data_IF_866956020549
#
_entry.id   IF_866956020549
#
_cell.length_a   1.000
_cell.length_b   1.000
_cell.length_c   1.000
_cell.angle_alpha   90.00
_cell.angle_beta   90.00
_cell.angle_gamma   90.00
#
_symmetry.space_group_name_H-M   'P 1'
#
loop_
_entity.id
_entity.type
_entity.pdbx_description
1 polymer ?
#
# COMPACT_ATOMS: atom_id res chain seq x y z
N UNK A 1 -18.95 -7.46 -16.49
CA UNK A 1 -19.29 -6.00 -17.73
C UNK A 1 -18.62 -4.75 -16.88
N UNK A 2 -18.52 -4.02 -17.37
CA UNK A 2 -17.33 -2.60 -17.06
C UNK A 2 -18.55 -1.77 -15.79
N UNK A 3 -19.87 -1.90 -15.91
CA UNK A 3 -20.48 -0.95 -15.11
C UNK A 3 -20.17 -1.00 -14.00
N UNK A 4 -19.85 -2.49 -13.15
CA UNK A 4 -20.00 -2.16 -12.05
C UNK A 4 -18.62 -1.55 -11.39
N UNK A 5 -17.45 -1.43 -12.18
CA UNK A 5 -16.01 -0.57 -11.55
C UNK A 5 -16.49 0.51 -11.10
N UNK A 6 -17.19 1.62 -12.00
CA UNK A 6 -17.63 3.08 -11.18
C UNK A 6 -18.29 2.91 -9.73
N UNK A 7 -19.03 1.74 -9.83
CA UNK A 7 -19.95 1.64 -8.74
C UNK A 7 -19.12 1.16 -7.46
N UNK A 8 -18.01 0.29 -7.53
CA UNK A 8 -17.08 -0.17 -6.86
C UNK A 8 -16.53 0.74 -6.54
N UNK A 9 -15.82 2.13 -7.59
CA UNK A 9 -15.20 2.85 -6.48
C UNK A 9 -15.83 3.88 -5.74
N UNK A 10 -17.23 4.01 -6.10
CA UNK A 10 -18.01 5.01 -4.93
C UNK A 10 -17.88 4.26 -3.93
N UNK A 11 -18.25 3.02 -3.49
CA UNK A 11 -18.52 2.32 -2.75
C UNK A 11 -17.32 2.40 -1.77
N UNK A 12 -15.85 2.70 -1.93
CA UNK A 12 -14.52 3.24 -1.13
C UNK A 12 -14.90 4.47 -0.27
N UNK A 13 -16.11 5.01 -0.56
CA UNK A 13 -16.22 6.49 0.53
C UNK A 13 -17.20 5.68 1.65
N UNK A 14 -17.88 4.40 1.71
CA UNK A 14 -18.69 3.80 2.34
C UNK A 14 -18.48 3.65 3.86
N UNK A 15 -18.83 2.51 4.45
CA UNK A 15 -18.56 2.11 5.81
C UNK A 15 -17.19 1.16 5.74
N UNK A 16 -16.14 0.65 6.71
CA UNK A 16 -15.42 0.06 6.23
C UNK A 16 -15.66 -0.87 5.78
N UNK A 17 -16.10 -1.52 6.30
CA UNK A 17 -16.47 -3.27 6.10
C UNK A 17 -16.41 -3.22 3.80
N UNK A 18 -17.50 -2.04 3.44
CA UNK A 18 -17.65 -2.03 2.17
C UNK A 18 -16.90 -1.61 1.39
N UNK A 19 -16.41 -0.64 1.95
CA UNK A 19 -15.04 -0.10 1.17
C UNK A 19 -13.94 -1.30 1.08
N UNK A 20 -13.53 -2.31 1.85
CA UNK A 20 -13.05 -3.27 1.99
C UNK A 20 -13.16 -4.30 1.32
N UNK A 21 -14.32 -4.93 1.22
CA UNK A 21 -15.20 -5.96 -0.37
C UNK A 21 -14.83 -4.76 -1.61
N UNK A 22 -15.16 -3.56 -1.82
CA UNK A 22 -15.02 -2.71 -3.01
C UNK A 22 -13.92 -3.03 -3.12
N UNK A 23 -12.66 -2.98 -2.69
CA UNK A 23 -11.21 -2.91 -3.16
C UNK A 23 -10.49 -4.09 -3.38
N UNK A 24 -11.54 -5.14 -2.79
CA UNK A 24 -11.44 -6.71 -3.09
C UNK A 24 -11.87 -7.04 -4.20
N UNK A 25 -12.68 -6.75 -5.19
CA UNK A 25 -13.45 -6.17 -6.14
C UNK A 25 -12.70 -5.75 -7.11
N UNK A 26 -11.93 -5.15 -6.79
CA UNK A 26 -11.35 -3.82 -7.83
C UNK A 26 -9.73 -4.51 -8.31
N UNK A 27 -9.54 -5.23 -7.16
CA UNK A 27 -8.15 -5.94 -7.08
C UNK A 27 -8.16 -7.32 -7.94
N UNK A 28 -8.81 -8.14 -7.68
CA UNK A 28 -9.90 -8.98 -8.63
C UNK A 28 -10.04 -8.48 -10.26
N UNK A 29 -10.76 -7.77 -10.68
CA UNK A 29 -11.07 -7.11 -11.87
C UNK A 29 -9.53 -6.18 -12.31
N UNK A 30 -8.81 -5.71 -11.39
CA UNK A 30 -7.85 -4.96 -12.28
C UNK A 30 -8.13 -4.45 -13.34
N UNK A 31 -8.88 -2.99 -13.41
CA UNK A 31 -9.62 -2.47 -13.97
C UNK A 31 -8.11 -1.35 -14.39
N UNK A 32 -8.46 -0.73 -15.84
CA UNK A 32 -7.63 0.06 -16.04
C UNK A 32 -7.25 1.51 -15.25
N UNK A 33 -7.91 1.92 -14.58
CA UNK A 33 -8.20 2.91 -13.40
C UNK A 33 -7.88 2.94 -12.40
N UNK A 34 -7.03 1.39 -12.11
CA UNK A 34 -6.66 0.79 -10.46
C UNK A 34 -6.27 1.72 -9.95
N UNK A 35 -5.47 2.53 -10.82
CA UNK A 35 -4.06 3.64 -9.62
C UNK A 35 -5.29 4.74 -8.75
N UNK A 36 -6.12 5.12 -9.18
CA UNK A 36 -7.38 6.02 -9.38
C UNK A 36 -7.96 5.39 -7.71
N UNK A 37 -8.20 4.23 -8.06
CA UNK A 37 -9.29 3.19 -6.93
C UNK A 37 -8.29 3.14 -5.43
N UNK A 38 -6.91 2.94 -5.89
CA UNK A 38 -5.74 2.52 -4.90
C UNK A 38 -5.47 4.23 -4.11
N UNK A 39 -5.68 5.32 -4.89
CA UNK A 39 -5.58 6.59 -4.43
C UNK A 39 -6.73 7.10 -3.18
N UNK A 40 -7.37 6.43 -3.51
CA UNK A 40 -9.08 6.73 -2.73
C UNK A 40 -8.91 5.88 -1.81
N UNK A 41 -8.38 4.72 -1.91
CA UNK A 41 -8.15 3.62 -0.53
C UNK A 41 -7.16 4.53 0.28
N UNK A 42 -6.01 4.64 -0.15
CA UNK A 42 -4.64 5.25 0.48
C UNK A 42 -5.18 6.69 1.38
N UNK A 43 -6.27 7.26 0.49
CA UNK A 43 -6.91 8.56 1.65
C UNK A 43 -7.88 8.24 2.62
N UNK A 44 -8.40 6.82 3.31
CA UNK A 44 -9.13 6.60 3.77
C UNK A 44 -8.50 6.46 5.49
N UNK A 45 -10.01 6.59 6.43
CA UNK A 45 -9.37 6.91 7.45
C UNK A 45 -9.15 5.67 8.94
N UNK A 46 -10.47 4.75 8.29
CA UNK A 46 -9.75 3.58 8.34
C UNK A 46 -8.55 2.45 7.89
N UNK A 47 -7.71 1.92 9.12
CA UNK A 47 -6.68 1.35 8.53
C UNK A 47 -6.62 0.47 7.75
N UNK A 48 -7.77 -0.78 7.37
CA UNK A 48 -8.26 -1.85 6.86
C UNK A 48 -8.45 -1.31 5.65
N UNK A 49 -8.87 -0.19 5.11
CA UNK A 49 -8.90 0.37 3.78
C UNK A 49 -8.13 1.09 3.23
N UNK A 50 -6.81 1.26 3.95
CA UNK A 50 -5.54 1.80 3.70
C UNK A 50 -4.88 0.39 3.37
N UNK A 51 -4.80 -0.52 4.23
CA UNK A 51 -3.81 -1.39 3.91
C UNK A 51 -4.28 -2.77 2.79
N UNK A 52 -5.70 -2.53 2.24
CA UNK A 52 -6.38 -2.82 1.05
C UNK A 52 -5.79 -1.59 -0.14
N UNK A 53 -5.40 -0.89 0.08
CA UNK A 53 -5.09 0.01 -1.35
C UNK A 53 -3.63 -0.27 -1.18
N UNK A 54 -3.31 -0.01 -0.34
CA UNK A 54 -1.54 -0.99 -0.01
C UNK A 54 -1.47 -2.17 -0.81
N UNK A 55 -2.24 -2.63 -0.66
CA UNK A 55 -2.30 -4.55 -1.34
C UNK A 55 -2.51 -4.17 -2.85
N UNK A 56 -3.40 -3.40 -3.68
CA UNK A 56 -3.78 -3.29 -4.73
C UNK A 56 -2.59 -2.59 -5.24
N UNK A 57 -1.92 -1.43 -4.65
CA UNK A 57 -1.09 -0.55 -5.34
C UNK A 57 0.07 -1.87 -5.63
N UNK A 58 0.40 -3.05 -5.40
CA UNK A 58 1.58 -4.02 -5.85
C UNK A 58 1.19 -4.25 -7.33
N UNK A 59 -0.13 -4.41 -7.48
CA UNK A 59 -0.55 -4.00 -9.17
C UNK A 59 -0.09 -3.68 -10.19
N UNK A 60 -0.29 -2.20 -10.00
CA UNK A 60 0.59 -1.28 -10.81
C UNK A 60 2.01 -1.11 -11.09
N UNK A 61 2.51 -0.31 -12.17
CA UNK A 61 3.54 -0.32 -12.23
C UNK A 61 4.60 0.20 -11.31
N UNK A 62 5.63 -0.36 -11.14
CA UNK A 62 6.87 -0.82 -10.31
C UNK A 62 7.01 1.01 -9.95
N UNK A 63 7.04 2.16 -10.41
CA UNK A 63 7.40 3.35 -10.23
C UNK A 63 5.75 4.21 -9.26
N UNK A 64 4.97 3.77 -9.90
CA UNK A 64 3.53 3.84 -9.29
C UNK A 64 3.48 3.36 -7.98
N UNK A 65 4.09 1.87 -7.44
CA UNK A 65 3.57 1.11 -6.75
C UNK A 65 4.70 1.33 -5.41
N UNK A 66 5.73 1.70 -6.27
CA UNK A 66 6.69 2.37 -4.83
C UNK A 66 6.20 4.08 -4.33
N UNK A 67 5.79 4.93 -5.22
CA UNK A 67 4.98 6.10 -4.62
C UNK A 67 4.38 5.67 -3.57
N UNK A 68 3.26 4.94 -4.02
CA UNK A 68 1.39 4.57 -3.67
C UNK A 68 1.85 4.39 -2.33
N UNK A 69 2.60 2.68 -1.78
CA UNK A 69 3.44 2.05 -0.78
C UNK A 69 3.88 3.00 0.04
N UNK A 70 5.01 4.15 -0.44
CA UNK A 70 5.50 4.90 -0.39
C UNK A 70 4.81 5.72 0.77
N UNK A 71 3.63 6.35 0.69
CA UNK A 71 2.96 7.35 1.31
C UNK A 71 2.28 6.39 2.64
N UNK A 72 2.09 4.89 2.61
CA UNK A 72 1.74 4.62 3.39
C UNK A 72 2.56 4.41 5.31
N UNK A 73 4.16 4.66 4.28
CA UNK A 73 4.96 4.51 5.56
C UNK A 73 4.42 5.53 6.64
N UNK A 74 3.80 6.87 6.25
CA UNK A 74 3.70 7.90 7.08
C UNK A 74 2.03 8.32 7.59
N UNK A 75 1.70 6.58 7.15
CA UNK A 75 0.18 6.66 8.19
C UNK A 75 0.43 6.57 9.40
N UNK A 76 -0.62 6.89 10.37
CA UNK A 76 -0.59 7.29 11.60
C UNK A 76 -0.73 5.51 12.89
N UNK A 77 -1.35 4.79 11.94
CA UNK A 77 -1.55 3.85 12.79
C UNK A 77 0.10 2.54 12.13
N UNK A 78 0.86 2.26 13.25
CA UNK A 78 1.80 1.65 13.20
C UNK A 78 1.77 0.25 12.69
N UNK A 79 0.28 -0.40 12.02
CA UNK A 79 0.09 -1.46 11.44
C UNK A 79 0.14 -1.19 9.65
N UNK A 80 -0.47 -0.04 9.68
CA UNK A 80 -0.46 0.20 8.04
C UNK A 80 1.05 0.69 7.99
N UNK A 81 1.86 1.14 8.28
CA UNK A 81 3.29 1.38 8.27
C UNK A 81 4.25 0.18 8.44
N UNK A 82 3.93 -0.56 9.13
CA UNK A 82 4.33 -1.92 9.00
C UNK A 82 4.10 -2.60 7.62
N UNK A 83 2.89 -2.67 7.32
CA UNK A 83 2.37 -3.36 6.22
C UNK A 83 2.71 -2.60 4.53
N UNK A 84 3.36 -1.54 4.82
CA UNK A 84 3.49 -0.56 3.39
C UNK A 84 5.38 -1.17 3.51
N UNK A 85 6.02 -1.09 4.59
CA UNK A 85 7.35 -1.57 5.25
C UNK A 85 7.37 -2.94 4.26
N UNK A 86 6.64 -3.83 4.61
CA UNK A 86 6.89 -5.27 4.02
C UNK A 86 6.93 -5.07 2.55
N UNK A 87 5.43 -4.67 1.74
CA UNK A 87 5.74 -4.12 0.65
C UNK A 87 6.74 -3.65 -0.27
N UNK A 88 7.10 -2.64 0.19
CA UNK A 88 8.31 -1.97 -0.40
C UNK A 88 9.26 -3.30 -0.77
N UNK A 89 9.34 -3.43 0.86
CA UNK A 89 10.33 -4.62 0.52
C UNK A 89 10.41 -5.83 -0.48
N UNK A 90 9.50 -6.47 -0.33
CA UNK A 90 8.74 -7.02 -1.65
C UNK A 90 9.09 -6.73 -3.24
N UNK A 91 8.73 -5.00 -3.21
CA UNK A 91 9.17 -4.97 -4.21
C UNK A 91 10.68 -4.30 -4.57
N UNK A 92 11.35 -4.25 -3.75
CA UNK A 92 13.05 -4.26 -4.17
C UNK A 92 13.39 -3.67 -5.04
N UNK A 93 12.81 -2.38 -5.46
CA UNK A 93 13.53 -1.40 -5.88
C UNK A 93 13.95 -0.45 -5.32
N UNK A 94 15.38 0.58 -5.74
CA UNK A 94 16.02 1.26 -5.48
C UNK A 94 14.93 2.50 -4.71
N UNK A 95 14.21 3.22 -5.65
CA UNK A 95 13.12 3.79 -4.84
C UNK A 95 12.12 3.22 -3.61
N UNK A 96 12.25 1.93 -3.70
CA UNK A 96 11.81 1.28 -2.30
C UNK A 96 12.36 1.32 -1.26
N UNK A 97 13.44 0.70 -1.08
CA UNK A 97 14.87 1.10 -0.32
C UNK A 97 14.99 2.50 0.14
N UNK A 98 15.00 3.47 -0.96
CA UNK A 98 15.60 5.19 -0.46
C UNK A 98 14.11 5.24 0.42
N UNK A 99 12.78 4.51 0.68
CA UNK A 99 12.08 5.07 1.12
C UNK A 99 11.52 4.59 2.67
N UNK A 100 12.24 3.28 2.83
CA UNK A 100 12.06 2.15 3.50
C UNK A 100 13.54 3.18 4.47
N UNK A 101 14.65 3.49 4.20
CA UNK A 101 15.78 4.32 5.06
C UNK A 101 15.30 5.46 5.38
N UNK A 102 14.71 6.14 4.93
CA UNK A 102 13.96 7.50 5.19
C UNK A 102 13.20 7.23 6.42
N UNK A 103 12.56 6.62 6.07
CA UNK A 103 11.31 6.20 7.63
C UNK A 103 11.59 5.43 8.29
N UNK A 104 12.93 4.73 8.27
CA UNK A 104 13.54 4.24 9.33
C UNK A 104 14.42 5.29 10.10
N UNK A 105 14.76 5.91 9.62
CA UNK A 105 15.66 7.31 10.37
C UNK A 105 14.78 7.80 11.55
N UNK A 106 13.32 7.39 11.35
CA UNK A 106 12.91 8.87 12.27
C UNK A 106 11.67 7.55 12.98
N UNK A 107 11.20 6.42 12.53
CA UNK A 107 10.77 5.39 13.58
C UNK A 107 10.85 5.20 14.85
N UNK A 108 9.85 5.48 15.44
CA UNK A 108 9.90 5.01 16.77
C UNK A 108 9.20 4.16 17.38
N UNK A 109 8.19 3.57 16.47
CA UNK A 109 7.61 1.94 16.96
C UNK A 109 8.27 1.23 17.05
N UNK A 110 8.87 0.45 18.21
CA UNK A 110 9.74 -1.12 17.73
C UNK A 110 9.34 -2.41 16.85
N UNK A 111 7.67 -2.12 16.85
CA UNK A 111 7.58 -3.31 15.58
C UNK A 111 7.43 -2.98 14.20
N UNK A 112 8.05 -1.41 14.05
CA UNK A 112 7.36 -1.02 12.58
C UNK A 112 9.23 -0.92 12.23
N UNK A 113 10.39 -0.72 13.71
CA UNK A 113 11.06 -0.60 12.96
C UNK A 113 11.40 -2.09 12.92
N UNK A 114 11.54 -3.11 13.30
CA UNK A 114 11.46 -4.50 13.05
C UNK A 114 10.99 -5.04 11.58
N UNK A 115 9.73 -4.51 11.32
CA UNK A 115 9.10 -4.79 9.83
C UNK A 115 10.42 -4.14 8.72
N UNK A 116 10.83 -2.58 9.17
CA UNK A 116 11.50 -1.94 8.15
C UNK A 116 13.32 -2.53 7.80
N UNK A 117 13.55 -3.16 9.07
CA UNK A 117 14.61 -3.46 8.93
C UNK A 117 14.98 -5.64 8.11
N UNK A 118 13.67 -5.67 8.61
CA UNK A 118 13.66 -6.77 8.00
C UNK A 118 13.12 -6.66 6.13
N UNK A 119 12.53 -5.45 6.25
CA UNK A 119 11.78 -4.86 4.33
C UNK A 119 13.49 -4.38 3.99
N UNK A 120 14.44 -3.79 4.72
CA UNK A 120 15.58 -3.23 4.12
C UNK A 120 16.80 -4.92 3.49
N UNK A 121 16.67 -5.69 4.55
CA UNK A 121 17.19 -7.05 4.41
C UNK A 121 17.16 -7.73 3.21
N UNK A 122 15.28 -7.55 3.29
CA UNK A 122 14.84 -8.39 2.07
C UNK A 122 15.53 -7.84 0.28
N UNK A 123 15.13 -6.20 0.62
CA UNK A 123 15.28 -5.37 -1.17
C UNK A 123 16.76 -5.71 -1.31
N UNK A 124 17.58 -5.65 -0.04
CA UNK A 124 18.89 -5.95 -0.65
C UNK A 124 19.74 -7.48 -1.16
N UNK A 125 18.83 -8.38 -1.01
CA UNK A 125 18.56 -9.43 -1.31
C UNK A 125 18.16 -9.73 -2.98
N UNK A 126 17.39 -8.73 -3.26
CA UNK A 126 16.48 -8.66 -4.49
C UNK A 126 17.13 -7.72 -5.84
N UNK A 127 17.81 -6.83 -4.89
CA UNK A 127 18.80 -5.92 -6.00
C UNK A 127 20.08 -6.16 -6.40
N UNK A 128 20.74 -7.11 -5.86
CA UNK A 128 22.59 -7.66 -5.78
C UNK A 128 22.39 -8.80 -6.88
#
# INVERSE_FOLDING_TARGET
DGADVPLLGALLEDQPAVAVAAMDALIALAPPDLEAHVERALAHADAEVVKRGLAAARRLPAAAAATRLGAGLAHGSWHVRAAAARLLGELGSGAATAALEARRAVEEDELVREALDAALAEGGRAGG
#
